data_IF_327133080645
#
_entry.id   IF_327133080645
#
_cell.length_a   1.000
_cell.length_b   1.000
_cell.length_c   1.000
_cell.angle_alpha   90.00
_cell.angle_beta   90.00
_cell.angle_gamma   90.00
#
_symmetry.space_group_name_H-M   'P 1'
#
loop_
_entity.id
_entity.type
_entity.pdbx_description
1 polymer ?
#
# COMPACT_ATOMS: atom_id res chain seq x y z
N UNK A 1 -42.46 21.48 66.46
CA UNK A 1 -41.19 21.68 65.74
C UNK A 1 -40.22 20.42 65.68
N UNK A 2 -40.37 19.34 66.00
CA UNK A 2 -39.88 18.17 65.74
C UNK A 2 -40.21 17.42 64.61
N UNK A 3 -41.82 17.93 64.44
CA UNK A 3 -42.53 17.33 63.37
C UNK A 3 -41.96 17.90 62.08
N UNK A 4 -42.42 19.14 62.26
CA UNK A 4 -41.45 19.96 61.01
C UNK A 4 -40.02 19.70 60.23
N UNK A 5 -38.97 19.32 61.64
CA UNK A 5 -37.89 19.25 61.26
C UNK A 5 -37.66 18.06 60.94
N UNK A 6 -38.26 16.78 61.02
CA UNK A 6 -38.23 15.69 60.64
C UNK A 6 -39.01 15.18 59.08
N UNK A 7 -39.93 16.14 59.01
CA UNK A 7 -40.63 16.48 57.24
C UNK A 7 -39.42 16.72 56.14
N UNK A 8 -38.83 17.98 57.05
CA UNK A 8 -38.06 18.38 56.16
C UNK A 8 -36.74 17.63 55.88
N UNK A 9 -36.10 16.81 56.70
CA UNK A 9 -34.97 15.80 56.90
C UNK A 9 -35.56 14.69 55.57
N UNK A 10 -36.60 14.21 55.80
CA UNK A 10 -37.08 13.42 55.13
C UNK A 10 -37.30 13.48 54.13
N UNK A 11 -37.73 14.78 53.60
CA UNK A 11 -38.20 15.55 52.25
C UNK A 11 -36.91 15.61 51.52
N UNK A 12 -35.60 16.38 51.85
CA UNK A 12 -34.85 16.70 51.37
C UNK A 12 -34.25 15.42 50.60
N UNK A 13 -34.36 13.80 51.33
CA UNK A 13 -33.80 12.99 50.87
C UNK A 13 -34.74 11.95 50.07
N UNK A 14 -36.03 12.55 49.18
CA UNK A 14 -36.77 11.95 48.74
C UNK A 14 -36.20 12.51 47.02
N UNK A 15 -35.72 13.71 46.70
CA UNK A 15 -35.42 13.98 45.89
C UNK A 15 -33.53 13.84 45.27
N UNK A 16 -33.45 13.31 44.09
CA UNK A 16 -31.91 13.39 43.25
C UNK A 16 -32.18 13.79 42.17
N UNK A 17 -30.79 14.38 41.73
CA UNK A 17 -30.47 14.48 40.36
C UNK A 17 -29.63 13.81 39.83
N UNK A 18 -29.59 12.67 38.02
CA UNK A 18 -29.42 12.47 37.61
C UNK A 18 -28.82 13.36 36.64
N UNK A 19 -27.53 13.80 36.37
CA UNK A 19 -26.26 14.04 34.98
C UNK A 19 -26.98 13.57 33.86
N UNK A 20 -26.80 14.46 32.56
CA UNK A 20 -27.50 14.02 31.02
C UNK A 20 -26.27 13.05 30.56
N UNK A 21 -25.29 12.26 31.35
CA UNK A 21 -24.63 11.52 30.77
C UNK A 21 -24.48 10.23 31.81
N UNK A 22 -25.44 10.27 33.02
CA UNK A 22 -25.70 9.15 34.19
C UNK A 22 -26.73 8.59 33.87
N UNK A 23 -27.35 7.44 33.81
CA UNK A 23 -28.56 7.08 34.45
C UNK A 23 -28.47 6.33 35.94
N UNK A 24 -29.49 6.76 36.70
CA UNK A 24 -29.77 6.18 38.08
C UNK A 24 -30.89 4.62 37.68
N UNK A 25 -29.73 4.20 38.86
CA UNK A 25 -30.86 2.42 38.98
C UNK A 25 -30.63 2.65 40.50
N UNK A 26 -31.85 2.43 40.68
CA UNK A 26 -33.06 1.92 41.94
C UNK A 26 -32.93 1.07 42.84
N UNK A 27 -32.53 0.72 43.64
CA UNK A 27 -32.49 -0.58 44.65
C UNK A 27 -33.37 -0.49 45.72
N UNK A 28 -34.38 -0.82 46.09
CA UNK A 28 -35.18 -1.17 47.15
C UNK A 28 -34.80 -2.52 48.37
N UNK A 29 -34.29 -2.04 48.97
CA UNK A 29 -33.47 -3.34 50.21
C UNK A 29 -32.81 -4.39 49.39
N UNK A 30 -31.29 -3.65 48.41
CA UNK A 30 -30.83 -4.55 47.81
C UNK A 30 -31.44 -5.33 46.02
N UNK A 31 -32.73 -4.86 46.31
CA UNK A 31 -33.53 -5.29 44.49
C UNK A 31 -33.76 -4.67 43.92
N UNK A 32 -33.82 -4.65 42.80
CA UNK A 32 -33.46 -4.01 41.83
C UNK A 32 -35.17 -3.39 41.30
N UNK A 33 -35.69 -1.95 40.76
CA UNK A 33 -37.05 -1.95 41.08
C UNK A 33 -37.50 -1.40 39.57
N UNK A 34 -35.89 -0.08 39.16
CA UNK A 34 -36.58 0.48 38.30
C UNK A 34 -35.28 1.77 37.76
N UNK A 35 -34.85 1.63 36.14
CA UNK A 35 -34.37 2.80 35.94
C UNK A 35 -34.59 4.07 35.69
N UNK A 36 -33.79 4.97 35.97
CA UNK A 36 -34.09 6.67 35.92
C UNK A 36 -33.45 7.48 35.21
N UNK A 37 -34.13 7.79 34.23
CA UNK A 37 -33.28 8.75 33.13
C UNK A 37 -32.72 10.25 33.60
N UNK A 38 -32.15 10.67 33.10
CA UNK A 38 -31.40 12.01 32.98
C UNK A 38 -32.36 13.28 33.68
N UNK A 39 -32.19 13.90 34.83
CA UNK A 39 -33.35 15.05 35.34
C UNK A 39 -33.57 14.70 37.01
N UNK A 40 -34.39 15.76 37.19
CA UNK A 40 -34.82 14.99 38.66
C UNK A 40 -35.78 14.15 38.82
N UNK A 41 -35.52 13.43 40.17
CA UNK A 41 -36.06 11.96 40.06
C UNK A 41 -36.43 11.76 41.36
N UNK A 42 -37.19 11.03 42.06
CA UNK A 42 -37.76 10.70 43.29
C UNK A 42 -37.55 9.30 44.07
N UNK A 43 -37.22 9.70 45.19
CA UNK A 43 -36.86 8.25 45.45
C UNK A 43 -37.40 8.15 47.01
N UNK A 44 -37.96 6.77 47.36
CA UNK A 44 -38.26 6.52 49.37
C UNK A 44 -37.21 6.93 50.05
N UNK A 45 -37.34 7.83 51.13
CA UNK A 45 -36.73 8.25 51.66
C UNK A 45 -36.28 6.91 52.96
N UNK A 46 -35.50 7.47 53.90
CA UNK A 46 -34.77 6.86 55.35
C UNK A 46 -34.10 5.35 54.48
N UNK A 47 -33.31 5.37 53.27
CA UNK A 47 -32.76 4.15 52.78
C UNK A 47 -33.30 2.90 52.46
N UNK A 48 -34.56 3.02 52.17
CA UNK A 48 -35.43 2.04 51.25
C UNK A 48 -35.15 2.04 50.01
N UNK A 49 -34.95 3.14 49.92
CA UNK A 49 -34.53 3.22 48.23
C UNK A 49 -32.85 3.31 47.88
N UNK A 50 -32.12 2.74 47.62
CA UNK A 50 -30.59 3.35 47.18
C UNK A 50 -30.29 3.84 45.65
N UNK A 51 -30.40 4.88 45.23
CA UNK A 51 -29.71 5.22 43.84
C UNK A 51 -28.36 4.96 43.32
N UNK A 52 -27.98 4.45 42.55
CA UNK A 52 -26.48 3.99 42.08
C UNK A 52 -26.58 4.32 40.68
N UNK A 53 -25.86 5.59 40.55
CA UNK A 53 -25.59 6.47 39.33
C UNK A 53 -24.77 5.91 38.50
N UNK A 54 -24.56 5.67 37.17
CA UNK A 54 -23.76 4.63 36.45
C UNK A 54 -23.51 5.78 34.88
N UNK A 55 -22.56 5.79 34.54
CA UNK A 55 -22.40 6.67 33.42
C UNK A 55 -22.41 5.87 32.46
N UNK A 56 -23.16 5.95 31.07
CA UNK A 56 -23.53 5.42 30.34
C UNK A 56 -22.94 6.07 28.97
N UNK A 57 -22.88 7.45 28.77
CA UNK A 57 -22.67 8.05 27.55
C UNK A 57 -20.37 8.35 27.82
N UNK A 58 -20.03 7.91 28.91
CA UNK A 58 -18.85 7.86 28.99
C UNK A 58 -17.67 6.80 28.20
N UNK A 59 -17.37 6.82 27.61
CA UNK A 59 -15.95 6.15 26.84
C UNK A 59 -15.25 5.53 28.12
N UNK A 60 -14.76 4.89 28.70
CA UNK A 60 -13.80 4.21 29.53
C UNK A 60 -12.83 3.42 28.66
N UNK A 61 -11.84 3.37 28.79
CA UNK A 61 -10.49 3.02 28.42
C UNK A 61 -9.71 2.03 28.83
N UNK A 62 -9.08 0.78 28.29
CA UNK A 62 -8.20 -0.07 29.35
C UNK A 62 -7.06 0.03 28.41
N UNK A 63 -5.77 0.03 28.92
CA UNK A 63 -4.53 -0.28 28.23
C UNK A 63 -3.73 -1.35 28.66
N UNK A 64 -3.66 -2.21 27.73
CA UNK A 64 -3.14 -3.63 27.57
C UNK A 64 -1.23 -3.39 26.94
N UNK A 65 -0.47 -3.65 27.98
CA UNK A 65 0.72 -3.64 27.73
C UNK A 65 1.42 -2.64 27.17
N UNK A 66 1.02 -1.32 27.34
CA UNK A 66 1.67 -0.08 27.06
C UNK A 66 1.99 0.67 28.18
N UNK A 67 3.41 0.72 28.20
CA UNK A 67 3.86 1.54 29.45
C UNK A 67 4.11 3.09 29.53
N UNK A 68 2.49 3.08 30.03
CA UNK A 68 2.40 4.66 29.96
C UNK A 68 3.16 5.51 31.05
N UNK A 69 4.32 6.26 30.67
CA UNK A 69 5.01 7.02 31.67
C UNK A 69 4.26 8.10 31.86
N UNK A 70 3.01 8.59 31.34
CA UNK A 70 1.99 9.46 32.15
C UNK A 70 1.06 9.32 33.42
N UNK A 71 1.67 9.70 34.27
CA UNK A 71 1.16 9.52 35.96
C UNK A 71 -0.63 9.73 35.78
N UNK A 72 -1.45 8.79 34.96
CA UNK A 72 -2.94 8.97 35.90
C UNK A 72 -2.93 7.87 37.17
N UNK A 73 -2.68 8.12 38.11
CA UNK A 73 -3.09 7.59 39.29
C UNK A 73 -4.15 6.59 39.37
N UNK A 74 -4.73 5.20 38.85
CA UNK A 74 -5.72 4.58 39.28
C UNK A 74 -5.61 3.03 38.49
N UNK A 75 -4.67 2.88 38.16
CA UNK A 75 -4.45 1.47 38.44
C UNK A 75 -3.44 1.03 39.13
N UNK A 76 -4.46 0.02 40.28
CA UNK A 76 -3.45 -0.42 41.31
C UNK A 76 -2.59 -1.40 40.67
N UNK A 77 -1.03 -1.27 41.16
CA UNK A 77 -0.26 -2.60 41.35
C UNK A 77 0.00 -3.33 40.23
N UNK A 78 -0.58 -3.13 38.65
CA UNK A 78 0.49 -3.76 37.80
C UNK A 78 1.84 -3.44 37.64
N UNK A 79 2.91 -3.95 37.72
CA UNK A 79 4.10 -4.04 37.47
C UNK A 79 4.26 -3.65 36.01
N UNK A 80 5.23 -2.68 35.30
CA UNK A 80 5.59 -2.34 34.07
C UNK A 80 5.60 -4.29 33.53
N UNK A 81 6.52 -4.97 34.56
CA UNK A 81 6.71 -6.39 33.47
C UNK A 81 5.33 -7.18 33.71
N UNK A 82 4.44 -6.82 34.32
CA UNK A 82 3.29 -7.57 34.16
C UNK A 82 2.40 -7.33 32.86
N UNK A 83 2.57 -6.24 32.73
CA UNK A 83 1.47 -5.31 31.75
C UNK A 83 2.30 -6.09 30.35
N UNK A 84 4.02 -6.09 30.22
CA UNK A 84 4.38 -6.70 29.11
C UNK A 84 3.90 -7.90 29.14
N UNK A 85 4.22 -8.89 30.10
CA UNK A 85 4.07 -10.28 29.73
C UNK A 85 2.08 -10.54 29.33
N UNK A 86 1.27 -9.60 29.54
CA UNK A 86 0.06 -9.56 28.94
C UNK A 86 0.36 -9.43 27.33
N UNK A 87 1.28 -8.88 26.99
CA UNK A 87 0.93 -8.54 25.70
C UNK A 87 1.62 -9.35 24.67
N UNK A 88 2.30 -10.09 25.69
CA UNK A 88 3.10 -11.25 24.54
C UNK A 88 2.08 -12.10 24.33
N UNK A 89 2.05 -12.58 23.00
CA UNK A 89 1.27 -13.37 22.24
C UNK A 89 2.09 -14.58 21.41
N UNK A 90 1.54 -15.75 21.47
CA UNK A 90 1.73 -16.33 20.45
C UNK A 90 1.32 -16.44 19.53
N UNK A 91 1.78 -16.49 18.04
CA UNK A 91 1.22 -16.38 16.99
C UNK A 91 1.00 -17.82 15.89
N UNK A 92 0.07 -18.08 14.87
CA UNK A 92 -0.13 -19.07 14.16
C UNK A 92 1.25 -20.17 13.80
N UNK A 93 2.23 -19.16 13.12
CA UNK A 93 3.30 -19.70 12.92
C UNK A 93 4.48 -20.03 14.14
N UNK A 94 4.07 -19.98 15.29
CA UNK A 94 4.72 -19.95 16.45
C UNK A 94 6.02 -19.04 16.86
N UNK A 95 5.69 -18.06 16.44
CA UNK A 95 6.42 -16.56 16.53
C UNK A 95 5.94 -15.69 17.58
N UNK A 96 6.39 -15.47 18.55
CA UNK A 96 6.48 -14.54 19.54
C UNK A 96 6.30 -12.81 19.42
N UNK A 97 5.04 -12.50 19.74
CA UNK A 97 5.11 -10.96 18.85
C UNK A 97 4.67 -10.45 20.25
N UNK A 98 5.28 -9.21 20.51
CA UNK A 98 4.44 -8.17 21.51
C UNK A 98 3.60 -7.36 21.14
N UNK A 99 2.50 -7.59 21.41
CA UNK A 99 0.99 -6.97 20.95
C UNK A 99 0.51 -6.19 21.74
N UNK A 100 0.30 -4.62 21.79
CA UNK A 100 0.06 -3.63 23.01
C UNK A 100 -1.47 -3.43 21.91
N UNK A 101 -2.42 -3.25 23.27
CA UNK A 101 -3.62 -3.00 22.53
C UNK A 101 -4.26 -2.17 23.64
N UNK A 102 -5.51 -1.21 22.76
CA UNK A 102 -6.26 -0.62 23.84
C UNK A 102 -7.70 -0.93 23.47
N UNK A 103 -8.55 -0.82 24.72
CA UNK A 103 -10.19 -1.14 24.58
C UNK A 103 -10.54 0.17 25.06
N UNK A 104 -11.46 0.26 24.40
CA UNK A 104 -12.67 1.45 24.20
C UNK A 104 -14.03 1.04 24.65
N UNK A 105 -14.46 1.10 25.71
CA UNK A 105 -15.55 0.79 26.04
C UNK A 105 -16.89 1.48 26.64
N UNK A 106 -18.16 1.66 27.13
CA UNK A 106 -19.07 1.89 27.43
C UNK A 106 -19.76 1.14 28.18
N UNK A 107 -20.85 1.67 29.12
CA UNK A 107 -21.93 0.69 29.36
C UNK A 107 -23.15 0.97 28.97
N UNK A 108 -23.31 0.04 28.32
CA UNK A 108 -24.93 -0.14 27.37
C UNK A 108 -26.12 -0.48 28.19
N UNK A 109 -25.99 -1.42 29.11
CA UNK A 109 -27.09 -1.85 30.31
C UNK A 109 -26.75 -1.80 32.02
N UNK A 110 -26.74 -0.48 32.41
CA UNK A 110 -26.75 -0.33 33.81
C UNK A 110 -27.04 -1.73 34.86
N UNK A 111 -28.43 -1.82 34.78
CA UNK A 111 -28.83 -3.16 35.61
C UNK A 111 -28.04 -4.29 35.10
N UNK A 112 -27.52 -4.96 33.82
CA UNK A 112 -26.72 -6.12 33.72
C UNK A 112 -25.36 -5.83 34.71
N UNK A 113 -24.73 -4.61 34.02
CA UNK A 113 -23.06 -4.14 34.73
C UNK A 113 -23.19 -4.31 36.14
N UNK A 114 -24.30 -3.89 36.65
CA UNK A 114 -24.40 -3.68 38.30
C UNK A 114 -24.72 -5.47 39.25
N UNK A 115 -25.27 -5.86 38.42
CA UNK A 115 -25.91 -7.27 39.04
C UNK A 115 -26.21 -8.09 38.20
N UNK A 116 -25.56 -8.65 37.23
CA UNK A 116 -25.22 -9.95 36.69
C UNK A 116 -23.55 -10.50 36.78
N UNK A 117 -23.06 -9.06 36.80
CA UNK A 117 -21.38 -9.60 36.81
C UNK A 117 -20.64 -8.77 38.24
N UNK A 118 -19.71 -9.58 39.01
CA UNK A 118 -19.55 -9.16 39.87
C UNK A 118 -18.42 -7.88 40.20
N UNK A 119 -17.68 -8.35 39.16
CA UNK A 119 -16.27 -7.36 38.71
C UNK A 119 -16.55 -7.00 37.34
N UNK A 120 -17.54 -6.04 36.68
CA UNK A 120 -17.62 -6.40 35.56
C UNK A 120 -15.84 -5.58 34.60
N UNK A 121 -15.33 -4.90 35.29
CA UNK A 121 -14.17 -4.42 34.37
C UNK A 121 -13.04 -6.00 34.42
N UNK A 122 -12.80 -6.45 35.50
CA UNK A 122 -12.09 -7.55 35.48
C UNK A 122 -12.86 -8.68 34.49
N UNK A 123 -13.87 -8.50 34.53
CA UNK A 123 -14.10 -9.72 33.14
C UNK A 123 -14.15 -9.04 31.82
N UNK A 124 -13.96 -7.87 31.85
CA UNK A 124 -13.51 -7.44 30.02
C UNK A 124 -12.27 -7.64 29.97
N UNK A 125 -11.38 -7.31 31.39
CA UNK A 125 -9.49 -7.36 31.11
C UNK A 125 -9.13 -9.05 30.50
N UNK A 126 -9.86 -10.11 31.11
CA UNK A 126 -9.91 -11.29 30.73
C UNK A 126 -10.40 -11.91 29.41
N UNK A 127 -11.48 -11.11 29.28
CA UNK A 127 -12.08 -11.64 28.11
C UNK A 127 -11.57 -11.11 26.93
N UNK A 128 -11.23 -9.30 27.18
CA UNK A 128 -10.22 -9.24 26.14
C UNK A 128 -8.88 -9.49 25.75
N UNK A 129 -8.30 -10.22 26.90
CA UNK A 129 -7.05 -10.47 26.57
C UNK A 129 -6.91 -12.10 25.95
N UNK A 130 -8.58 -12.83 26.29
CA UNK A 130 -8.79 -14.45 26.10
C UNK A 130 -9.10 -14.02 24.07
N UNK A 131 -9.88 -12.85 23.99
CA UNK A 131 -10.15 -12.53 22.34
C UNK A 131 -9.12 -12.22 21.41
N UNK A 132 -8.11 -11.49 22.44
CA UNK A 132 -6.39 -10.68 21.18
C UNK A 132 -6.30 -12.07 21.26
N UNK A 133 -5.79 -12.94 22.08
CA UNK A 133 -4.94 -14.32 22.00
C UNK A 133 -5.48 -15.61 20.99
N UNK A 134 -7.07 -15.76 20.90
CA UNK A 134 -7.53 -15.99 19.84
C UNK A 134 -7.34 -16.26 18.43
N UNK A 135 -7.56 -14.19 18.38
CA UNK A 135 -7.58 -13.88 17.12
C UNK A 135 -6.14 -13.76 16.28
N UNK A 136 -5.12 -13.64 17.44
CA UNK A 136 -3.69 -13.67 17.17
C UNK A 136 -3.37 -14.97 16.80
N UNK A 137 -3.37 -15.66 17.76
CA UNK A 137 -3.37 -17.28 17.24
C UNK A 137 -3.31 -17.83 16.51
N UNK A 138 -4.16 -17.19 15.49
CA UNK A 138 -4.77 -17.55 14.22
C UNK A 138 -4.27 -17.25 13.39
N UNK A 139 -3.32 -15.98 13.67
CA UNK A 139 -2.51 -15.03 12.52
C UNK A 139 -1.20 -15.47 12.36
N UNK A 140 -0.46 -15.33 11.42
CA UNK A 140 1.06 -15.18 10.95
C UNK A 140 1.68 -13.95 11.79
N UNK A 141 2.94 -13.82 12.38
CA UNK A 141 3.42 -12.57 13.02
C UNK A 141 3.33 -11.53 11.47
N UNK A 142 3.63 -11.98 10.70
CA UNK A 142 3.76 -10.60 9.38
C UNK A 142 2.23 -10.13 9.45
N UNK A 143 1.39 -11.38 9.27
CA UNK A 143 0.01 -10.28 9.35
C UNK A 143 -0.39 -9.99 10.50
N UNK A 144 0.06 -9.97 11.65
CA UNK A 144 0.07 -9.46 13.08
C UNK A 144 0.65 -7.80 13.31
N UNK A 145 1.38 -8.10 12.33
CA UNK A 145 2.46 -6.42 12.24
C UNK A 145 1.57 -5.50 11.44
N UNK A 146 1.04 -6.10 10.17
CA UNK A 146 0.67 -5.76 8.67
C UNK A 146 -0.87 -5.38 8.47
N UNK A 147 -1.47 -6.09 9.45
CA UNK A 147 -3.02 -6.20 9.25
C UNK A 147 -3.57 -6.06 10.48
N UNK A 148 -3.43 -4.83 11.64
CA UNK A 148 -3.93 -4.27 12.72
C UNK A 148 -5.46 -4.37 12.54
N UNK A 149 -5.63 -3.43 11.54
CA UNK A 149 -7.01 -2.39 11.65
C UNK A 149 -7.60 -4.32 11.40
N UNK A 150 -7.71 -5.29 10.32
CA UNK A 150 -8.45 -6.23 10.55
C UNK A 150 -8.31 -6.95 11.58
N UNK A 151 -7.77 -7.65 12.24
CA UNK A 151 -7.48 -8.22 13.74
C UNK A 151 -8.22 -7.38 14.69
N UNK A 152 -7.92 -5.97 14.80
CA UNK A 152 -8.93 -5.09 15.63
C UNK A 152 -10.29 -5.17 15.56
N UNK A 153 -10.92 -5.54 14.17
CA UNK A 153 -12.23 -5.37 13.92
C UNK A 153 -12.56 -7.04 14.43
N UNK A 154 -11.63 -8.12 14.47
CA UNK A 154 -12.20 -9.25 14.46
C UNK A 154 -12.71 -9.89 16.19
N UNK A 155 -11.04 -9.28 16.74
CA UNK A 155 -10.77 -9.24 18.20
C UNK A 155 -12.36 -8.65 19.14
N UNK A 156 -12.62 -7.02 18.39
CA UNK A 156 -14.02 -6.75 18.73
C UNK A 156 -15.23 -7.43 18.32
N UNK A 157 -15.44 -8.23 17.36
CA UNK A 157 -16.51 -8.82 17.08
C UNK A 157 -16.56 -10.23 17.77
N UNK A 158 -15.80 -10.62 18.54
CA UNK A 158 -15.12 -11.85 19.18
C UNK A 158 -15.71 -11.33 20.88
N UNK A 159 -14.92 -10.63 21.05
CA UNK A 159 -14.98 -9.89 22.64
C UNK A 159 -16.33 -9.44 22.72
N UNK A 160 -17.32 -8.79 22.05
CA UNK A 160 -18.65 -8.06 22.04
C UNK A 160 -19.48 -9.40 21.84
N UNK A 161 -18.82 -10.58 21.27
CA UNK A 161 -20.05 -11.39 21.69
C UNK A 161 -20.12 -12.58 22.88
N UNK A 162 -18.30 -12.55 23.09
CA UNK A 162 -18.43 -13.03 24.41
C UNK A 162 -18.83 -12.04 25.84
N UNK A 163 -18.79 -10.83 25.65
CA UNK A 163 -19.34 -9.95 26.94
C UNK A 163 -21.16 -9.80 26.92
N UNK A 164 -21.52 -10.05 25.51
CA UNK A 164 -23.14 -10.34 25.39
C UNK A 164 -23.82 -11.91 25.66
N UNK A 165 -22.69 -12.86 25.55
CA UNK A 165 -23.25 -14.20 26.44
C UNK A 165 -23.34 -13.94 28.19
N UNK A 166 -21.55 -13.37 28.08
CA UNK A 166 -21.73 -13.13 29.71
C UNK A 166 -22.84 -12.10 30.74
N UNK A 167 -23.96 -11.75 29.63
CA UNK A 167 -25.03 -10.78 29.99
C UNK A 167 -24.00 -9.58 30.73
N UNK A 168 -22.81 -8.73 30.15
CA UNK A 168 -22.10 -8.19 31.12
C UNK A 168 -22.87 -6.43 31.15
N UNK A 169 -23.61 -6.00 30.01
CA UNK A 169 -24.17 -4.88 29.97
C UNK A 169 -23.19 -4.09 29.43
N UNK A 170 -22.00 -4.25 28.78
CA UNK A 170 -20.96 -3.32 28.36
C UNK A 170 -20.99 -3.37 26.49
N UNK A 171 -20.36 -2.18 25.76
CA UNK A 171 -20.69 -2.43 24.48
C UNK A 171 -19.08 -1.97 23.80
N UNK A 172 -18.80 -2.72 23.18
CA UNK A 172 -16.99 -2.17 23.01
C UNK A 172 -17.51 -1.49 21.44
N UNK A 173 -16.74 0.00 21.94
CA UNK A 173 -16.57 1.09 21.16
C UNK A 173 -15.77 0.94 19.95
N UNK A 174 -14.31 0.39 20.62
CA UNK A 174 -13.73 0.17 19.44
C UNK A 174 -12.22 -0.67 20.17
N UNK A 175 -11.67 -1.62 19.50
CA UNK A 175 -10.27 -1.92 19.88
C UNK A 175 -9.29 -1.27 18.64
N UNK A 176 -8.40 -0.96 19.38
CA UNK A 176 -6.88 -0.55 18.58
C UNK A 176 -5.85 -0.79 18.75
N UNK A 177 -5.05 -1.53 18.15
CA UNK A 177 -3.57 -2.48 18.50
C UNK A 177 -2.52 -1.42 18.18
N UNK A 178 -1.56 -1.03 19.00
CA UNK A 178 -0.26 -0.10 19.03
C UNK A 178 0.36 -0.84 17.73
N UNK A 179 1.46 -0.42 18.06
CA UNK A 179 2.57 -0.87 17.47
C UNK A 179 3.79 -2.20 17.62
N UNK A 180 2.86 -3.21 17.02
CA UNK A 180 3.39 -4.77 17.37
C UNK A 180 4.62 -4.56 17.17
N UNK A 181 5.76 -5.57 17.33
CA UNK A 181 7.01 -5.91 17.45
C UNK A 181 7.52 -6.92 18.05
N UNK A 182 8.23 -7.67 17.63
CA UNK A 182 8.88 -8.69 18.23
C UNK A 182 9.78 -8.44 19.10
N UNK A 183 10.06 -9.64 20.11
CA UNK A 183 10.74 -9.36 21.13
C UNK A 183 12.31 -8.42 21.28
N UNK A 184 12.74 -7.61 21.79
CA UNK A 184 14.05 -7.54 21.46
C UNK A 184 15.39 -8.57 21.32
N UNK A 185 15.38 -9.58 21.76
CA UNK A 185 16.38 -10.58 21.59
C UNK A 185 16.21 -10.83 20.62
N UNK A 186 15.63 -11.35 19.82
CA UNK A 186 15.18 -12.02 18.26
C UNK A 186 14.91 -10.83 17.55
N UNK A 187 14.69 -9.81 17.83
CA UNK A 187 14.47 -8.83 16.65
C UNK A 187 15.52 -8.80 15.48
N UNK A 188 17.33 -8.98 16.07
CA UNK A 188 18.19 -9.05 14.92
C UNK A 188 17.53 -10.07 13.72
N UNK A 189 17.63 -11.20 14.53
CA UNK A 189 17.18 -12.35 13.33
C UNK A 189 16.07 -12.44 12.50
N UNK A 190 15.07 -12.10 13.13
CA UNK A 190 13.75 -11.62 12.14
C UNK A 190 14.13 -11.17 11.90
N UNK A 191 14.85 -9.65 11.53
CA UNK A 191 15.31 -8.63 10.42
C UNK A 191 16.22 -9.61 9.56
N UNK A 192 16.84 -10.53 10.13
CA UNK A 192 17.78 -11.09 8.94
C UNK A 192 17.21 -11.86 8.25
N UNK A 193 16.12 -13.05 8.56
CA UNK A 193 15.14 -13.50 7.77
C UNK A 193 14.39 -12.51 6.59
N UNK A 194 13.71 -11.90 7.35
CA UNK A 194 13.04 -10.77 6.31
C UNK A 194 13.69 -10.01 5.29
N UNK A 195 15.20 -9.38 5.49
CA UNK A 195 16.36 -9.63 4.59
C UNK A 195 16.67 -10.35 3.39
N UNK A 196 16.93 -11.51 3.90
CA UNK A 196 17.06 -12.61 3.46
C UNK A 196 15.78 -13.73 2.20
N UNK A 197 14.70 -12.86 2.80
CA UNK A 197 13.13 -13.26 2.15
C UNK A 197 13.03 -11.91 0.76
N UNK A 198 13.55 -11.24 1.26
CA UNK A 198 13.36 -9.49 -0.01
C UNK A 198 14.57 -9.43 -0.91
N UNK A 199 15.69 -9.99 -0.46
CA UNK A 199 16.41 -10.26 -1.80
C UNK A 199 16.61 -11.45 -2.46
N UNK A 200 16.02 -12.23 -1.77
CA UNK A 200 15.49 -13.59 -2.53
C UNK A 200 14.21 -13.23 -3.83
N UNK A 201 13.57 -12.53 -3.20
CA UNK A 201 12.57 -12.09 -4.06
C UNK A 201 13.06 -10.74 -5.08
N UNK A 202 13.89 -10.32 -4.54
CA UNK A 202 14.53 -9.19 -5.79
C UNK A 202 15.48 -9.77 -6.79
N UNK A 203 16.06 -10.92 -6.21
CA UNK A 203 16.92 -11.85 -7.37
C UNK A 203 15.63 -12.52 -8.34
N UNK A 204 14.46 -12.58 -7.96
CA UNK A 204 13.73 -13.38 -8.83
C UNK A 204 13.34 -12.46 -9.79
N UNK A 205 12.67 -10.39 -9.02
CA UNK A 205 11.99 -9.72 -9.83
C UNK A 205 13.48 -9.20 -10.96
N UNK A 206 15.00 -9.35 -10.93
CA UNK A 206 15.88 -8.83 -11.56
C UNK A 206 15.92 -9.99 -12.78
N UNK A 207 16.02 -11.18 -12.13
CA UNK A 207 16.13 -12.98 -13.94
C UNK A 207 14.73 -12.29 -14.33
N UNK A 208 13.63 -11.88 -13.74
CA UNK A 208 12.54 -11.80 -14.80
C UNK A 208 12.36 -10.93 -15.56
N UNK A 209 12.89 -9.46 -14.90
CA UNK A 209 13.08 -8.47 -15.84
C UNK A 209 14.08 -8.98 -16.99
N UNK A 210 15.69 -9.25 -16.42
CA UNK A 210 16.32 -9.80 -17.66
C UNK A 210 15.82 -10.76 -18.72
N UNK A 211 15.40 -11.62 -18.40
CA UNK A 211 14.66 -12.65 -19.22
C UNK A 211 13.13 -11.82 -20.25
N UNK A 212 13.03 -11.03 -19.72
CA UNK A 212 11.63 -10.09 -20.32
C UNK A 212 12.09 -9.12 -21.48
N UNK A 213 13.16 -8.76 -21.09
CA UNK A 213 14.01 -7.86 -21.84
C UNK A 213 14.96 -8.43 -22.76
N UNK A 214 15.35 -9.22 -22.45
CA UNK A 214 16.59 -10.08 -23.34
C UNK A 214 16.01 -11.14 -24.60
N UNK A 215 14.67 -11.61 -24.16
CA UNK A 215 13.81 -12.50 -25.20
C UNK A 215 12.95 -11.79 -26.14
N UNK A 216 12.79 -10.63 -25.69
CA UNK A 216 12.27 -9.43 -27.00
C UNK A 216 13.29 -9.05 -27.81
N UNK A 217 14.26 -8.60 -27.20
CA UNK A 217 15.30 -7.49 -27.94
C UNK A 217 15.95 -8.91 -28.58
N UNK A 218 16.58 -9.71 -28.54
CA UNK A 218 16.60 -11.23 -30.00
C UNK A 218 15.75 -11.49 -30.50
N UNK A 219 14.40 -11.84 -30.53
CA UNK A 219 13.54 -11.68 -31.21
C UNK A 219 13.16 -10.23 -32.42
N UNK A 220 13.45 -9.41 -32.01
CA UNK A 220 13.00 -8.20 -32.63
C UNK A 220 14.18 -7.52 -33.01
N UNK A 221 15.39 -7.80 -32.89
CA UNK A 221 16.58 -8.03 -33.88
C UNK A 221 16.74 -9.33 -34.84
N UNK A 222 16.72 -10.31 -34.75
CA UNK A 222 16.01 -11.43 -35.66
C UNK A 222 14.92 -10.90 -36.80
N UNK A 223 13.89 -10.69 -36.36
CA UNK A 223 12.90 -10.05 -37.20
C UNK A 223 13.41 -8.74 -38.17
N UNK A 224 14.52 -7.84 -37.30
CA UNK A 224 14.66 -6.41 -38.11
C UNK A 224 15.85 -7.40 -39.22
N UNK A 225 16.79 -8.51 -39.31
CA UNK A 225 17.46 -9.17 -39.84
C UNK A 225 16.88 -9.61 -41.20
N UNK A 226 16.05 -10.61 -40.69
CA UNK A 226 15.09 -10.86 -41.72
C UNK A 226 14.78 -10.07 -42.48
N UNK A 227 13.72 -8.78 -42.28
CA UNK A 227 13.09 -7.65 -43.02
C UNK A 227 14.11 -7.24 -43.90
N UNK A 228 15.18 -6.60 -43.19
CA UNK A 228 16.27 -6.38 -44.20
C UNK A 228 16.82 -6.80 -45.03
N UNK A 229 17.07 -8.15 -44.89
CA UNK A 229 17.35 -9.17 -46.11
C UNK A 229 16.27 -9.45 -47.20
N UNK A 230 15.22 -9.58 -46.43
CA UNK A 230 14.02 -9.78 -47.60
C UNK A 230 13.53 -8.02 -48.33
N UNK A 231 13.96 -7.17 -47.63
CA UNK A 231 13.55 -5.70 -48.15
C UNK A 231 14.91 -5.13 -49.26
N UNK A 232 16.18 -5.92 -49.19
CA UNK A 232 16.92 -6.38 -50.06
C UNK A 232 17.41 -6.83 -51.12
N UNK A 233 16.84 -8.05 -51.13
CA UNK A 233 16.08 -9.14 -52.16
C UNK A 233 15.51 -8.27 -52.99
N UNK A 234 14.28 -7.94 -52.79
CA UNK A 234 12.92 -7.42 -53.23
C UNK A 234 13.49 -5.57 -53.87
N UNK A 235 14.81 -5.58 -53.30
CA UNK A 235 15.31 -3.93 -54.33
C UNK A 235 16.07 -4.17 -55.41
N UNK A 236 17.02 -5.24 -55.02
CA UNK A 236 17.90 -6.43 -55.99
C UNK A 236 16.77 -6.72 -57.39
N UNK A 237 15.51 -7.67 -56.93
CA UNK A 237 14.65 -7.66 -58.21
C UNK A 237 14.40 -6.65 -58.43
N UNK A 238 13.44 -5.43 -57.97
CA UNK A 238 12.99 -4.38 -58.95
C UNK A 238 13.79 -3.44 -59.26
N UNK A 239 15.55 -3.29 -59.37
CA UNK A 239 15.79 -2.81 -59.76
C UNK A 239 16.62 -3.95 -61.15
N UNK A 240 16.85 -5.15 -61.32
CA UNK A 240 17.32 -6.08 -62.42
C UNK A 240 15.92 -5.88 -63.29
N UNK A 241 14.83 -5.79 -62.60
CA UNK A 241 13.42 -5.79 -63.70
C UNK A 241 13.55 -3.98 -64.02
N UNK A 242 13.80 -2.86 -63.73
CA UNK A 242 14.23 -2.07 -64.28
C UNK A 242 14.74 -1.41 -65.00
N UNK A 243 16.38 -2.17 -64.93
CA UNK A 243 17.09 -1.97 -65.71
C UNK A 243 16.87 -3.10 -66.69
N UNK A 244 16.10 -3.83 -67.08
CA UNK A 244 15.50 -4.59 -67.79
C UNK A 244 14.86 -4.26 -68.82
N UNK A 245 14.35 -3.36 -68.13
CA UNK A 245 13.06 -2.95 -68.69
C UNK A 245 13.20 -1.57 -69.41
N UNK A 246 14.29 -0.78 -69.36
CA UNK A 246 14.92 0.22 -69.40
C UNK A 246 15.75 -0.03 -70.68
N UNK A 247 16.76 -0.84 -70.52
CA UNK A 247 17.21 -1.26 -71.55
C UNK A 247 16.50 -2.10 -72.71
N UNK A 248 15.40 -2.48 -72.82
CA UNK A 248 14.54 -3.44 -73.87
C UNK A 248 13.81 -1.83 -74.55
N UNK A 249 13.01 -1.07 -73.49
CA UNK A 249 13.03 0.28 -74.10
C UNK A 249 13.73 1.08 -74.98
N UNK A 250 15.44 1.35 -74.68
CA UNK A 250 15.98 2.04 -75.24
C UNK A 250 16.63 1.30 -76.40
N UNK A 251 16.24 0.20 -76.47
CA UNK A 251 17.13 -1.23 -77.59
C UNK A 251 15.44 -1.20 -78.65
N UNK A 252 14.63 -0.72 -78.02
CA UNK A 252 13.56 -0.80 -79.47
C UNK A 252 13.57 0.73 -79.68
N UNK A 253 13.73 2.10 -79.51
CA UNK A 253 14.24 2.76 -79.31
C UNK A 253 14.95 3.22 -81.04
N UNK A 254 16.42 2.57 -79.72
CA UNK A 254 17.56 2.41 -80.83
C UNK A 254 17.24 1.69 -82.32
N UNK A 255 16.30 0.37 -82.13
CA UNK A 255 15.72 -0.31 -83.56
C UNK A 255 15.60 0.80 -84.73
N UNK A 256 14.33 1.54 -84.06
CA UNK A 256 14.19 2.64 -85.19
C UNK A 256 14.97 3.69 -85.92
N UNK A 257 15.86 4.02 -84.79
CA UNK A 257 17.06 5.18 -85.32
C UNK A 257 18.08 5.16 -85.23
N UNK A 258 18.72 4.24 -85.65
CA UNK A 258 19.97 3.78 -84.97
C UNK A 258 20.69 5.07 -84.48
N UNK A 259 20.79 6.25 -85.75
CA UNK A 259 22.25 7.15 -85.71
C UNK A 259 21.55 8.43 -84.98
N UNK A 260 20.54 8.64 -84.44
CA UNK A 260 20.17 9.80 -83.84
C UNK A 260 19.74 8.77 -82.12
N UNK A 261 19.36 8.09 -81.95
CA UNK A 261 19.60 7.27 -80.61
C UNK A 261 20.71 7.39 -80.16
N UNK A 262 21.97 7.21 -80.70
CA UNK A 262 23.73 6.78 -80.85
C UNK A 262 23.61 8.07 -80.21
N UNK A 263 23.09 9.14 -81.14
CA UNK A 263 24.14 10.81 -80.99
C UNK A 263 23.38 11.45 -79.84
N UNK A 264 21.77 10.88 -79.31
CA UNK A 264 21.42 11.28 -78.45
C UNK A 264 22.17 11.41 -77.16
N UNK A 265 22.26 9.85 -76.98
CA UNK A 265 22.92 8.89 -75.32
C UNK A 265 24.18 9.60 -75.51
N UNK A 266 25.28 9.72 -76.78
CA UNK A 266 26.06 10.55 -76.15
C UNK A 266 26.28 11.66 -75.61
N UNK A 267 25.18 12.55 -75.91
CA UNK A 267 25.30 14.11 -75.47
C UNK A 267 24.71 14.09 -74.11
N UNK A 268 23.39 12.52 -73.91
CA UNK A 268 23.00 12.66 -72.38
C UNK A 268 24.21 12.39 -71.91
N UNK A 269 25.09 11.36 -72.05
CA UNK A 269 25.83 11.09 -70.96
C UNK A 269 26.77 12.58 -71.06
N UNK A 270 27.83 12.87 -71.86
CA UNK A 270 28.31 14.13 -72.22
C UNK A 270 27.79 14.78 -70.97
N UNK A 271 26.18 15.11 -70.54
CA UNK A 271 25.96 16.42 -70.36
C UNK A 271 25.93 15.29 -68.99
N UNK A 272 25.81 14.67 -68.15
CA UNK A 272 25.79 13.98 -67.09
C UNK A 272 27.45 13.85 -66.36
N UNK A 273 28.21 13.73 -67.50
CA UNK A 273 29.91 13.28 -67.05
C UNK A 273 30.67 14.85 -66.81
N UNK A 274 29.73 15.83 -67.65
CA UNK A 274 30.51 16.88 -67.46
C UNK A 274 30.54 18.24 -66.43
N UNK A 275 29.17 18.26 -65.56
CA UNK A 275 29.08 18.65 -63.86
C UNK A 275 30.42 17.88 -63.11
N UNK A 276 30.26 16.14 -62.83
CA UNK A 276 31.45 15.79 -62.47
C UNK A 276 32.45 15.70 -62.65
N UNK A 277 33.01 15.56 -63.54
CA UNK A 277 34.36 16.24 -64.07
C UNK A 277 35.27 17.64 -63.19
N UNK A 278 36.06 17.79 -62.86
CA UNK A 278 36.95 18.85 -61.96
C UNK A 278 37.12 19.76 -63.17
N UNK A 279 38.11 20.61 -63.02
CA UNK A 279 38.59 21.62 -63.88
C UNK A 279 38.64 21.31 -65.20
N UNK A 280 38.35 22.00 -65.85
CA UNK A 280 38.24 21.10 -67.32
C UNK A 280 38.79 22.21 -68.40
N UNK A 281 39.73 22.09 -69.34
CA UNK A 281 40.39 22.45 -69.96
C UNK A 281 40.36 22.44 -71.83
N UNK A 282 39.54 23.27 -72.24
CA UNK A 282 39.17 23.03 -73.64
C UNK A 282 40.36 23.18 -74.54
N UNK A 283 41.07 22.59 -75.10
CA UNK A 283 41.68 23.37 -76.31
C UNK A 283 41.32 22.28 -77.82
N UNK A 284 41.79 23.81 -78.29
CA UNK A 284 41.32 23.19 -79.68
C UNK A 284 42.14 23.06 -80.56
N UNK A 285 42.28 21.67 -81.45
CA UNK A 285 43.26 21.40 -82.24
C UNK A 285 43.93 21.86 -83.02
N UNK A 286 43.84 23.18 -83.70
CA UNK A 286 44.86 24.05 -84.26
C UNK A 286 45.92 24.55 -83.81
N UNK A 287 46.01 24.40 -82.19
CA UNK A 287 47.15 25.13 -81.30
C UNK A 287 48.32 24.04 -81.29
N UNK A 288 49.06 24.32 -82.21
CA UNK A 288 50.45 23.49 -81.59
C UNK A 288 51.41 23.38 -80.39
N UNK A 289 51.41 24.80 -79.35
CA UNK A 289 52.31 25.62 -78.51
C UNK A 289 51.57 25.73 -77.27
N UNK A 290 50.45 24.88 -76.98
CA UNK A 290 50.15 25.33 -75.49
C UNK A 290 50.79 24.87 -74.02
N UNK A 291 52.04 24.00 -74.11
CA UNK A 291 52.62 23.05 -73.46
C UNK A 291 53.61 23.72 -72.19
N UNK A 292 53.58 24.75 -72.33
CA UNK A 292 54.83 25.67 -71.28
C UNK A 292 54.06 26.94 -70.64
N UNK A 293 52.30 26.75 -70.68
CA UNK A 293 51.51 27.51 -69.76
C UNK A 293 50.45 26.71 -68.68
N UNK A 294 50.49 25.43 -68.79
CA UNK A 294 49.91 24.64 -67.89
C UNK A 294 49.83 24.48 -66.73
N UNK A 295 50.44 25.27 -65.73
CA UNK A 295 50.68 24.48 -64.75
C UNK A 295 49.87 23.93 -63.92
N UNK A 296 49.21 22.25 -64.32
CA UNK A 296 48.54 21.41 -64.01
C UNK A 296 49.08 20.80 -62.14
N UNK A 297 48.69 21.49 -61.44
CA UNK A 297 49.03 21.63 -60.28
C UNK A 297 49.20 20.33 -59.23
N UNK A 298 50.19 20.41 -59.05
CA UNK A 298 50.65 19.61 -57.61
C UNK A 298 49.50 19.59 -56.47
N UNK A 299 49.01 18.34 -56.38
CA UNK A 299 48.22 17.85 -55.39
C UNK A 299 48.70 18.56 -53.84
N UNK A 300 47.81 19.59 -53.42
CA UNK A 300 47.70 19.92 -51.81
C UNK A 300 47.52 18.66 -51.02
N UNK A 301 48.23 18.17 -50.67
CA UNK A 301 48.19 17.29 -49.34
C UNK A 301 47.14 17.46 -48.99
N UNK A 302 45.88 16.95 -48.64
CA UNK A 302 44.81 16.51 -47.57
C UNK A 302 45.51 16.82 -46.24
N UNK A 303 45.83 16.88 -45.52
CA UNK A 303 45.86 16.86 -43.90
C UNK A 303 44.66 17.02 -43.12
N UNK A 304 44.41 15.35 -42.37
CA UNK A 304 43.69 15.41 -41.37
C UNK A 304 41.90 15.63 -41.75
#
# INVERSE_FOLDING_TARGET
>A
MILVLAVIFFGSSVVFTVKQDEVGVVQRFGKFVRTEEPGLNFKLPAGIEKVTKVNVKRVNTEEFGVTTSSGVQNSRYVSANENMNVALMLTGDLNVGLVPWIVQYRIKNPFDYLFKVKEPRNLLIDMSEAAMRLVVGDRSINEVISKRDEIAIEAKRVLQMELDNAESGVDIVTIEMKRTNVPGPVQPSFNEVNQATQEKEQTIYQAKEDYNKAIPAAKGEADRTIKAAEGYALDRINRAEGDSTRFIAFYNEYAKAKDVTKRRLYIETLKDLFPKLGKKYIIDSDQKNLLPLLNIGTKEGVTK
#
